data_IF_927783689933
#
_entry.id   IF_927783689933
#
_cell.length_a   1.000
_cell.length_b   1.000
_cell.length_c   1.000
_cell.angle_alpha   90.00
_cell.angle_beta   90.00
_cell.angle_gamma   90.00
#
_symmetry.space_group_name_H-M   'P 1'
#
loop_
_entity.id
_entity.type
_entity.pdbx_description
1 polymer ?
#
# COMPACT_ATOMS: atom_id res chain seq x y z
N UNK A 1 -8.18 16.39 -26.01
CA UNK A 1 -6.92 15.30 -25.41
C UNK A 1 -7.54 15.34 -23.97
N UNK A 2 -7.33 14.36 -23.33
CA UNK A 2 -7.48 14.47 -21.73
C UNK A 2 -6.28 14.77 -20.89
N UNK A 3 -6.05 14.60 -20.13
CA UNK A 3 -4.78 15.35 -19.25
C UNK A 3 -4.98 14.18 -17.71
N UNK A 4 -4.35 13.22 -17.76
CA UNK A 4 -3.96 12.54 -16.65
C UNK A 4 -2.72 12.28 -15.36
N UNK A 5 -3.68 12.90 -14.18
CA UNK A 5 -2.96 12.94 -13.19
C UNK A 5 -2.23 12.40 -12.32
N UNK A 6 -1.03 12.07 -12.05
CA UNK A 6 -0.49 11.12 -11.15
C UNK A 6 0.23 11.31 -10.21
N UNK A 7 -0.49 10.47 -8.88
CA UNK A 7 -0.06 11.18 -7.60
C UNK A 7 1.15 9.85 -7.37
N UNK A 8 2.36 11.05 -7.10
CA UNK A 8 3.69 10.07 -7.29
C UNK A 8 4.24 9.76 -8.42
N UNK A 9 5.37 10.33 -8.13
CA UNK A 9 6.61 10.71 -9.52
C UNK A 9 7.76 9.84 -9.54
N UNK A 10 7.75 8.58 -9.00
CA UNK A 10 8.23 7.98 -9.07
C UNK A 10 8.98 6.93 -10.29
N UNK A 11 9.66 5.81 -10.63
CA UNK A 11 10.27 5.40 -11.26
C UNK A 11 8.53 4.71 -12.40
N UNK A 12 7.60 4.06 -10.95
CA UNK A 12 6.34 3.51 -12.22
C UNK A 12 5.19 4.79 -12.41
N UNK A 13 5.38 5.74 -11.95
CA UNK A 13 5.14 7.37 -12.24
C UNK A 13 5.36 7.26 -13.24
N UNK A 14 7.02 7.51 -13.82
CA UNK A 14 7.44 7.75 -14.96
C UNK A 14 7.17 7.19 -16.47
N UNK A 15 7.05 5.60 -15.58
CA UNK A 15 6.62 4.62 -17.29
C UNK A 15 5.22 4.59 -17.29
N UNK A 16 4.05 5.04 -16.45
CA UNK A 16 2.75 5.25 -16.32
C UNK A 16 2.63 6.73 -17.46
N UNK A 17 3.56 7.39 -17.28
CA UNK A 17 3.28 8.87 -17.67
C UNK A 17 4.02 8.56 -19.62
N UNK A 18 5.13 7.74 -19.41
CA UNK A 18 5.61 7.71 -21.15
C UNK A 18 4.58 7.05 -21.94
N UNK A 19 4.21 5.76 -20.83
CA UNK A 19 2.87 5.00 -21.61
C UNK A 19 1.39 5.85 -21.92
N UNK A 20 1.01 6.60 -21.21
CA UNK A 20 0.35 7.35 -21.51
C UNK A 20 0.36 8.59 -22.82
N UNK A 21 1.55 9.07 -22.98
CA UNK A 21 1.96 9.62 -23.93
C UNK A 21 1.88 9.44 -25.33
N UNK A 22 2.11 7.86 -25.23
CA UNK A 22 1.94 6.84 -26.50
C UNK A 22 0.47 6.99 -26.85
N UNK A 23 -0.51 7.05 -26.00
CA UNK A 23 -1.87 7.38 -26.09
C UNK A 23 -2.38 8.56 -26.57
N UNK A 24 -1.65 8.79 -26.52
CA UNK A 24 -2.07 11.07 -26.56
C UNK A 24 -2.78 11.77 -25.95
N UNK A 25 -2.24 10.76 -24.20
CA UNK A 25 -2.75 11.96 -22.92
C UNK A 25 -1.54 12.82 -22.67
N UNK A 26 -2.25 14.00 -22.36
CA UNK A 26 -1.29 14.83 -21.60
C UNK A 26 -1.47 13.98 -19.79
N UNK A 27 0.26 14.07 -19.37
CA UNK A 27 0.49 13.92 -18.22
C UNK A 27 1.04 14.87 -17.01
N UNK A 28 0.10 15.22 -15.93
CA UNK A 28 0.72 16.02 -14.55
C UNK A 28 1.05 15.00 -13.64
N UNK A 29 1.97 15.30 -12.94
CA UNK A 29 2.46 14.41 -12.28
C UNK A 29 2.36 15.68 -10.95
N UNK A 30 1.99 14.85 -9.44
CA UNK A 30 1.87 15.55 -7.99
C UNK A 30 2.94 14.37 -7.41
N UNK A 31 4.06 15.12 -6.82
CA UNK A 31 4.54 14.28 -5.22
C UNK A 31 5.85 15.27 -5.05
N UNK A 32 5.74 15.13 -3.94
CA UNK A 32 6.68 15.80 -2.54
C UNK A 32 8.00 15.85 -2.95
N UNK A 33 8.90 14.94 -3.88
CA UNK A 33 10.02 14.81 -4.18
C UNK A 33 10.87 15.36 -5.19
N UNK A 34 10.83 16.77 -5.12
CA UNK A 34 11.50 17.77 -6.11
C UNK A 34 12.57 16.65 -7.40
N UNK A 35 13.22 15.24 -7.03
CA UNK A 35 14.06 14.91 -7.54
C UNK A 35 13.48 13.65 -8.34
N UNK A 36 11.90 13.51 -8.28
CA UNK A 36 11.18 12.44 -8.71
C UNK A 36 11.55 12.54 -10.11
N UNK A 37 11.80 11.43 -10.80
CA UNK A 37 11.85 11.13 -12.04
C UNK A 37 10.78 11.54 -13.29
N UNK A 38 9.78 11.17 -12.91
CA UNK A 38 8.71 11.85 -13.66
C UNK A 38 9.01 13.30 -14.05
N UNK A 39 9.15 14.28 -13.10
CA UNK A 39 8.93 15.84 -13.28
C UNK A 39 9.24 15.70 -14.57
N UNK A 40 10.64 15.51 -15.25
CA UNK A 40 11.05 15.79 -16.43
C UNK A 40 10.72 15.10 -17.32
N UNK A 41 9.73 14.36 -17.67
CA UNK A 41 8.76 13.79 -18.64
C UNK A 41 7.13 13.98 -19.00
N UNK A 42 6.87 15.05 -18.04
CA UNK A 42 5.75 15.10 -18.22
C UNK A 42 5.54 16.74 -18.02
N UNK A 43 4.25 17.00 -18.89
CA UNK A 43 3.89 18.74 -19.15
C UNK A 43 3.71 19.27 -18.34
N UNK A 44 3.60 18.90 -17.38
CA UNK A 44 3.40 19.87 -16.00
C UNK A 44 3.36 18.90 -14.47
N UNK A 45 4.63 19.90 -13.46
CA UNK A 45 4.82 18.60 -12.47
C UNK A 45 3.99 20.06 -10.85
N UNK A 46 3.42 19.53 -10.09
CA UNK A 46 3.49 20.61 -8.87
C UNK A 46 4.19 19.05 -7.94
N UNK A 47 5.12 19.85 -7.30
CA UNK A 47 6.31 19.63 -6.57
C UNK A 47 6.15 20.61 -4.89
N UNK A 48 4.64 19.81 -3.99
CA UNK A 48 4.42 20.12 -3.18
C UNK A 48 4.11 18.78 -1.86
N UNK A 49 4.06 18.88 -0.95
CA UNK A 49 3.52 18.07 0.22
C UNK A 49 2.07 17.65 -0.18
N UNK A 50 1.90 16.40 0.23
CA UNK A 50 0.48 15.85 0.20
C UNK A 50 -0.93 16.35 0.81
N UNK A 51 -0.33 16.74 1.87
CA UNK A 51 -1.35 17.61 2.93
C UNK A 51 -1.39 19.58 2.67
N UNK A 52 -0.75 19.71 1.31
CA UNK A 52 -1.13 20.91 0.61
C UNK A 52 -2.21 21.21 -0.20
N UNK A 53 -3.14 21.17 0.81
CA UNK A 53 -4.45 21.04 0.21
C UNK A 53 -5.05 22.23 -1.13
N UNK A 54 -4.52 23.23 -0.69
CA UNK A 54 -4.21 24.35 -2.10
C UNK A 54 -3.80 23.59 -3.43
N UNK A 55 -2.86 23.14 -3.45
CA UNK A 55 -1.95 22.86 -4.47
C UNK A 55 -2.59 21.15 -5.04
N UNK A 56 -2.84 20.40 -4.27
CA UNK A 56 -4.19 19.28 -4.30
C UNK A 56 -5.30 19.92 -5.81
N UNK A 57 -5.53 20.89 -4.58
CA UNK A 57 -7.13 21.47 -5.43
C UNK A 57 -6.70 22.01 -7.11
N UNK A 58 -5.45 22.81 -7.25
CA UNK A 58 -5.35 23.01 -8.38
C UNK A 58 -4.74 22.24 -9.15
N UNK A 59 -3.97 21.14 -8.64
CA UNK A 59 -3.62 19.92 -9.36
C UNK A 59 -5.16 19.18 -10.11
N UNK A 60 -6.28 19.23 -8.86
CA UNK A 60 -7.85 18.68 -9.32
C UNK A 60 -8.19 19.24 -10.42
N UNK A 61 -7.55 20.29 -10.59
CA UNK A 61 -8.65 21.30 -11.60
C UNK A 61 -7.98 21.44 -12.58
N UNK A 62 -6.57 21.10 -13.31
CA UNK A 62 -6.38 20.97 -14.31
C UNK A 62 -5.71 19.19 -14.66
N UNK A 63 -6.45 18.49 -13.93
CA UNK A 63 -6.64 17.29 -14.00
C UNK A 63 -8.28 16.67 -15.48
N UNK A 64 -8.18 15.86 -16.09
CA UNK A 64 -9.51 15.00 -16.36
C UNK A 64 -9.87 13.77 -16.06
N UNK A 65 -8.94 12.78 -14.95
CA UNK A 65 -8.77 11.57 -14.55
C UNK A 65 -7.34 11.83 -13.69
N UNK A 66 -7.57 11.33 -12.47
CA UNK A 66 -6.42 11.39 -11.65
C UNK A 66 -6.44 9.70 -11.55
N UNK A 67 -5.10 9.79 -11.09
CA UNK A 67 -4.54 8.16 -10.78
C UNK A 67 -3.17 8.45 -9.81
N UNK A 68 -3.03 6.79 -8.70
CA UNK A 68 -1.95 7.49 -8.29
C UNK A 68 -0.69 5.46 -8.80
N UNK A 69 0.28 5.93 -8.36
CA UNK A 69 1.17 4.68 -8.49
C UNK A 69 1.86 4.03 -7.27
N UNK A 70 1.92 4.57 -6.17
CA UNK A 70 2.00 3.61 -5.33
C UNK A 70 1.17 3.96 -3.98
N UNK A 71 1.07 2.86 -2.94
CA UNK A 71 -0.50 2.74 -1.88
C UNK A 71 -0.36 3.92 -0.64
N UNK A 72 1.49 4.23 -0.54
CA UNK A 72 1.56 5.30 0.42
C UNK A 72 0.81 6.71 0.76
N UNK A 73 -0.10 7.04 0.13
CA UNK A 73 -0.81 8.21 0.33
C UNK A 73 -1.30 8.49 1.19
N UNK A 74 -1.37 9.79 1.49
CA UNK A 74 -2.06 10.12 2.80
C UNK A 74 -3.55 10.21 2.98
N UNK A 75 -4.57 9.50 2.90
CA UNK A 75 -6.26 9.29 2.50
C UNK A 75 -6.67 10.72 2.76
N UNK A 76 -6.30 11.59 3.88
CA UNK A 76 -7.25 12.40 4.32
C UNK A 76 -6.89 13.77 3.58
N UNK A 77 -5.86 14.02 3.06
CA UNK A 77 -5.95 15.27 2.67
C UNK A 77 -6.55 14.60 0.57
N UNK A 78 -6.24 13.61 0.42
CA UNK A 78 -6.79 13.21 -0.95
C UNK A 78 -8.42 13.01 -0.64
N UNK A 79 -9.22 13.42 -0.06
CA UNK A 79 -10.34 13.86 0.45
C UNK A 79 -11.01 15.01 -0.38
N UNK A 80 -9.92 16.09 -0.14
CA UNK A 80 -10.16 16.84 -0.95
C UNK A 80 -10.26 17.19 -2.83
N UNK A 81 -9.77 15.76 -3.39
CA UNK A 81 -9.43 15.69 -4.65
C UNK A 81 -11.41 15.50 -5.14
N UNK A 82 -11.76 15.59 -6.67
CA UNK A 82 -13.08 15.30 -6.95
C UNK A 82 -12.95 13.52 -7.16
N UNK A 83 -13.67 12.86 -6.60
CA UNK A 83 -13.79 11.54 -6.55
C UNK A 83 -14.14 10.79 -7.78
N UNK A 84 -14.88 11.38 -8.63
CA UNK A 84 -15.17 10.90 -9.74
C UNK A 84 -14.08 11.23 -10.69
N UNK A 85 -13.15 11.92 -10.51
CA UNK A 85 -11.58 11.59 -11.33
C UNK A 85 -10.91 10.79 -10.58
N UNK A 86 -10.76 10.70 -9.29
CA UNK A 86 -9.72 9.93 -8.84
C UNK A 86 -10.14 8.61 -9.48
N UNK A 87 -8.92 7.61 -10.17
CA UNK A 87 -9.46 5.82 -10.11
C UNK A 87 -8.07 5.19 -10.48
N UNK A 88 -7.96 4.13 -9.96
CA UNK A 88 -8.79 3.59 -8.52
C UNK A 88 -9.43 4.72 -7.76
N UNK A 89 -10.71 4.68 -7.09
CA UNK A 89 -11.00 5.58 -5.54
C UNK A 89 -10.51 5.17 -4.61
N UNK A 90 -10.51 6.02 -3.82
CA UNK A 90 -10.08 6.00 -1.96
C UNK A 90 -10.57 5.33 -1.34
N UNK A 91 -11.53 4.26 -1.50
CA UNK A 91 -12.13 2.39 -0.51
C UNK A 91 -10.87 1.81 -1.22
N UNK A 92 -10.27 2.25 -2.85
CA UNK A 92 -9.70 0.70 -3.20
C UNK A 92 -8.35 1.27 -2.42
N UNK A 93 -7.61 2.49 -2.42
CA UNK A 93 -6.56 2.96 -1.40
C UNK A 93 -6.56 2.36 -0.10
N UNK A 94 -7.67 2.89 0.44
CA UNK A 94 -8.04 2.69 1.95
C UNK A 94 -7.77 1.10 2.58
N UNK A 95 -8.42 0.46 1.53
CA UNK A 95 -7.77 -1.44 1.36
C UNK A 95 -7.10 -1.64 1.10
N UNK A 96 -5.79 -0.88 0.17
CA UNK A 96 -4.48 -1.91 0.10
C UNK A 96 -3.18 -1.17 0.92
N UNK A 97 -3.74 -0.47 1.82
CA UNK A 97 -2.66 0.90 2.63
C UNK A 97 -2.66 -0.62 3.59
N UNK A 98 -3.04 -1.57 4.17
CA UNK A 98 -3.94 -1.88 5.73
C UNK A 98 -3.75 -3.64 5.30
N UNK A 99 -2.80 -4.55 5.85
CA UNK A 99 -3.23 -5.74 4.86
C UNK A 99 -4.57 -6.73 6.40
N UNK A 100 -4.53 -6.40 7.18
CA UNK A 100 -5.80 -6.61 7.91
C UNK A 100 -7.21 -6.33 7.32
N UNK A 101 -6.86 -4.68 6.81
CA UNK A 101 -8.34 -4.32 6.73
C UNK A 101 -9.00 -4.73 5.27
N UNK A 102 -7.50 -5.44 4.42
CA UNK A 102 -7.48 -6.18 2.79
C UNK A 102 -8.15 -7.58 3.04
N UNK A 103 -7.34 -7.76 4.03
CA UNK A 103 -8.03 -9.29 4.03
C UNK A 103 -9.43 -9.22 4.56
N UNK A 104 -10.14 -8.57 5.11
CA UNK A 104 -11.33 -8.61 5.69
C UNK A 104 -11.98 -8.34 4.77
N UNK A 105 -11.87 -7.32 3.87
CA UNK A 105 -12.64 -6.50 2.81
C UNK A 105 -12.44 -8.12 1.60
N UNK A 106 -11.25 -8.67 1.34
CA UNK A 106 -11.75 -9.85 0.39
C UNK A 106 -12.20 -10.95 0.97
N UNK A 107 -12.31 -11.29 2.67
CA UNK A 107 -13.12 -12.16 2.62
C UNK A 107 -14.32 -11.61 3.21
N UNK A 108 -15.26 -10.82 3.20
CA UNK A 108 -16.44 -10.51 3.11
C UNK A 108 -16.87 -10.14 1.71
N UNK A 109 -16.37 -10.64 0.37
CA UNK A 109 -16.51 -10.30 -1.04
C UNK A 109 -16.43 -11.90 -1.52
N UNK A 110 -16.03 -13.11 -0.46
CA UNK A 110 -16.04 -14.81 -0.77
C UNK A 110 -14.38 -14.87 -1.54
N UNK A 111 -13.69 -13.82 -1.53
CA UNK A 111 -12.59 -14.50 -2.32
C UNK A 111 -11.81 -15.57 -1.64
N UNK A 112 -10.97 -16.73 -1.99
CA UNK A 112 -10.67 -17.33 -1.08
C UNK A 112 -8.88 -16.83 -0.52
N UNK A 113 -8.52 -16.77 0.53
CA UNK A 113 -7.69 -16.67 1.35
C UNK A 113 -7.00 -17.70 1.98
N UNK A 114 -5.83 -17.14 2.92
CA UNK A 114 -5.32 -18.39 3.75
C UNK A 114 -6.17 -17.60 5.29
N UNK A 115 -6.12 -18.66 6.14
CA UNK A 115 -6.31 -18.09 7.47
C UNK A 115 -5.51 -17.18 7.88
N UNK A 116 -6.49 -16.36 8.73
CA UNK A 116 -5.81 -15.21 9.28
C UNK A 116 -6.07 -14.93 10.55
N UNK A 117 -5.21 -14.24 11.55
CA UNK A 117 -6.01 -13.39 12.58
C UNK A 117 -4.93 -11.97 12.88
N UNK A 118 -5.49 -11.08 13.81
CA UNK A 118 -4.87 -10.24 14.30
C UNK A 118 -3.72 -10.45 15.71
N UNK A 119 -2.62 -9.67 15.17
CA UNK A 119 -1.77 -10.05 16.83
C UNK A 119 -1.98 -8.84 17.33
N UNK A 120 -1.24 -9.15 18.37
CA UNK A 120 -1.39 -7.58 19.41
C UNK A 120 -1.13 -7.62 20.77
N UNK A 121 -0.53 -6.91 21.78
CA UNK A 121 -0.73 -6.96 23.10
C UNK A 121 0.92 -7.92 23.20
N UNK A 122 0.32 -7.94 24.80
CA UNK A 122 1.51 -9.09 25.44
C UNK A 122 1.34 -10.47 25.54
N UNK A 123 0.22 -10.80 24.99
CA UNK A 123 0.24 -12.17 25.21
C UNK A 123 -0.28 -12.51 24.06
N UNK A 124 0.52 -12.10 22.75
CA UNK A 124 0.96 -12.65 21.45
C UNK A 124 1.63 -13.96 21.69
N UNK A 125 2.65 -14.35 22.24
CA UNK A 125 2.99 -15.48 22.04
C UNK A 125 1.86 -16.78 21.97
N UNK A 126 0.54 -16.59 23.15
CA UNK A 126 -0.23 -17.42 23.49
C UNK A 126 -1.29 -17.47 22.08
N UNK A 127 -1.49 -15.98 21.16
CA UNK A 127 -2.26 -16.09 20.05
C UNK A 127 -1.76 -16.49 19.12
N UNK A 128 0.03 -16.68 18.69
CA UNK A 128 0.54 -17.13 17.52
C UNK A 128 0.46 -18.96 18.03
N UNK A 129 0.28 -19.04 19.24
CA UNK A 129 0.58 -20.59 19.36
C UNK A 129 -1.17 -21.17 19.10
N UNK A 130 -2.06 -20.63 19.57
CA UNK A 130 -3.63 -20.99 19.27
C UNK A 130 -3.41 -20.58 17.37
N UNK A 131 -3.30 -19.91 17.07
CA UNK A 131 -3.10 -19.85 15.27
C UNK A 131 -2.55 -21.51 14.72
N UNK A 132 -1.50 -21.96 15.78
CA UNK A 132 -0.77 -22.88 14.83
C UNK A 132 0.43 -22.53 13.84
N UNK A 133 1.06 -23.49 13.72
CA UNK A 133 2.40 -23.86 12.79
C UNK A 133 1.88 -24.63 11.88
N UNK A 134 2.59 -24.09 10.37
CA UNK A 134 3.78 -23.30 10.26
C UNK A 134 2.88 -22.02 9.84
N UNK A 135 3.18 -20.51 10.27
CA UNK A 135 2.52 -19.83 9.95
C UNK A 135 3.94 -18.26 9.60
N UNK A 136 3.37 -17.72 8.77
CA UNK A 136 4.14 -15.90 8.25
C UNK A 136 3.66 -14.78 9.33
N UNK A 137 4.16 -13.93 9.76
CA UNK A 137 3.54 -13.16 11.03
C UNK A 137 4.23 -11.75 9.86
N UNK A 138 3.39 -10.94 9.79
CA UNK A 138 3.51 -10.07 8.88
C UNK A 138 3.41 -8.62 9.20
N UNK A 139 3.57 -7.45 9.58
CA UNK A 139 3.38 -5.92 9.98
C UNK A 139 2.30 -5.39 8.63
N UNK A 140 0.61 -4.78 9.24
CA UNK A 140 0.12 -4.82 8.66
C UNK A 140 0.13 -3.69 7.98
N UNK A 141 1.32 -2.54 7.68
CA UNK A 141 1.72 -1.42 6.50
C UNK A 141 3.06 -1.43 6.93
N UNK A 142 3.62 -1.11 5.46
CA UNK A 142 4.79 -0.80 5.55
C UNK A 142 5.72 -2.09 4.99
N UNK A 143 5.06 -2.86 4.87
CA UNK A 143 5.93 -4.02 4.20
C UNK A 143 5.91 -4.55 2.81
N UNK A 144 6.97 -4.26 2.00
CA UNK A 144 7.63 -4.81 0.74
C UNK A 144 8.49 -5.49 0.42
N UNK A 145 8.88 -6.32 -0.78
CA UNK A 145 9.93 -7.16 -1.13
C UNK A 145 10.07 -7.86 0.50
N UNK A 146 9.54 -8.97 0.73
CA UNK A 146 10.22 -9.44 2.31
C UNK A 146 10.12 -8.99 3.37
N UNK A 147 10.47 -7.58 3.42
CA UNK A 147 10.66 -7.04 4.60
C UNK A 147 9.33 -6.55 5.46
N UNK A 148 9.31 -6.69 6.79
CA UNK A 148 8.60 -7.12 7.57
C UNK A 148 7.88 -8.46 7.67
N UNK A 149 7.89 -9.16 7.36
CA UNK A 149 7.65 -10.57 7.39
C UNK A 149 8.72 -11.64 8.12
N UNK A 150 8.15 -12.66 9.47
CA UNK A 150 8.49 -13.73 9.77
C UNK A 150 7.66 -14.83 9.64
N UNK A 151 8.60 -15.89 9.15
CA UNK A 151 8.36 -17.11 8.91
C UNK A 151 8.27 -18.06 9.88
N UNK A 152 7.67 -18.97 10.84
CA UNK A 152 7.30 -19.28 12.21
C UNK A 152 7.41 -20.67 11.34
N UNK A 153 7.50 -21.50 11.53
CA UNK A 153 7.52 -22.93 11.23
C UNK A 153 7.19 -23.67 12.21
N UNK A 154 7.72 -23.47 13.49
CA UNK A 154 7.42 -24.17 14.81
C UNK A 154 7.69 -23.21 16.32
N UNK A 155 7.32 -24.02 17.78
CA UNK A 155 7.50 -23.09 18.41
C UNK A 155 8.92 -22.88 18.53
N UNK A 156 10.34 -23.35 18.31
CA UNK A 156 11.44 -23.01 18.80
C UNK A 156 11.64 -21.90 17.81
N UNK A 157 11.12 -21.17 16.49
CA UNK A 157 11.16 -19.98 15.43
C UNK A 157 10.32 -19.28 16.01
N UNK A 158 9.22 -19.50 17.03
CA UNK A 158 8.90 -18.16 17.54
C UNK A 158 9.64 -17.64 18.84
N UNK A 159 9.72 -18.62 19.49
CA UNK A 159 10.97 -18.20 20.87
C UNK A 159 12.35 -17.42 20.15
N UNK A 160 13.05 -17.41 18.68
CA UNK A 160 13.87 -17.26 18.40
C UNK A 160 13.54 -15.74 17.80
N UNK A 161 12.51 -15.17 17.67
CA UNK A 161 11.99 -14.22 17.48
C UNK A 161 11.18 -13.26 17.97
N UNK A 162 11.07 -14.30 19.06
CA UNK A 162 10.14 -13.43 20.62
C UNK A 162 10.77 -11.98 20.72
N UNK A 163 11.78 -11.22 20.62
CA UNK A 163 12.08 -10.27 21.13
C UNK A 163 12.01 -9.20 20.20
N UNK A 164 12.04 -9.89 18.99
CA UNK A 164 11.83 -9.33 17.60
C UNK A 164 10.31 -8.37 17.61
N UNK A 165 9.00 -9.66 17.93
CA UNK A 165 8.00 -9.29 17.77
C UNK A 165 7.36 -8.82 18.77
N UNK A 166 7.96 -8.62 20.02
CA UNK A 166 7.84 -8.42 21.09
C UNK A 166 8.13 -6.30 20.80
N UNK A 167 9.14 -6.10 20.33
CA UNK A 167 9.82 -4.74 20.66
C UNK A 167 8.58 -3.75 19.01
N UNK A 168 8.13 -4.73 18.43
CA UNK A 168 6.80 -3.71 17.17
C UNK A 168 5.90 -3.70 18.15
N UNK A 169 5.40 -4.75 18.85
CA UNK A 169 4.08 -4.69 19.18
C UNK A 169 4.40 -3.91 20.90
N UNK A 170 4.96 -3.55 21.18
CA UNK A 170 5.09 -2.65 22.32
C UNK A 170 5.37 -0.74 21.97
N UNK A 171 5.11 -0.85 21.12
CA UNK A 171 4.76 0.40 20.09
C UNK A 171 3.74 0.60 19.67
N UNK A 172 3.26 -0.26 20.05
CA UNK A 172 1.29 -0.37 19.58
C UNK A 172 0.96 -0.53 18.34
N UNK A 173 1.89 -1.19 17.73
CA UNK A 173 1.84 -1.66 16.19
C UNK A 173 0.75 -2.88 16.29
N UNK A 174 0.37 -3.56 15.39
CA UNK A 174 -0.67 -4.74 15.34
C UNK A 174 -0.43 -5.28 14.23
N UNK A 175 0.15 -6.59 14.35
CA UNK A 175 0.62 -7.75 13.02
C UNK A 175 -0.62 -8.53 12.27
N UNK A 176 -0.40 -8.86 11.80
CA UNK A 176 -1.15 -10.16 11.08
C UNK A 176 -0.66 -11.57 10.80
N UNK A 177 -1.02 -12.63 11.67
CA UNK A 177 -0.74 -13.75 11.46
C UNK A 177 -1.39 -14.57 9.93
N UNK A 178 -0.24 -15.57 9.20
CA UNK A 178 -1.40 -15.86 8.11
C UNK A 178 -1.00 -17.60 7.89
N UNK A 179 -1.56 -18.57 7.40
CA UNK A 179 -1.57 -19.46 7.45
C UNK A 179 -0.13 -19.96 6.30
N UNK A 180 0.63 -20.61 6.48
CA UNK A 180 1.49 -20.47 5.30
C UNK A 180 1.40 -21.44 4.52
N UNK A 181 1.43 -20.85 3.29
CA UNK A 181 0.68 -21.67 2.08
C UNK A 181 2.18 -22.14 1.31
N UNK A 182 1.73 -23.58 1.40
CA UNK A 182 2.45 -24.43 0.43
C UNK A 182 2.71 -24.19 -1.07
N UNK A 183 3.09 -23.21 -1.69
CA UNK A 183 3.27 -22.84 -2.94
C UNK A 183 3.82 -23.41 -3.68
N UNK A 184 3.51 -23.93 -4.69
CA UNK A 184 4.39 -24.99 -6.16
C UNK A 184 4.77 -23.56 -6.96
N UNK A 185 4.32 -22.57 -7.47
CA UNK A 185 5.24 -21.37 -7.68
C UNK A 185 4.50 -20.28 -7.48
N UNK A 186 5.24 -18.96 -7.90
CA UNK A 186 5.09 -17.30 -7.92
C UNK A 186 4.40 -17.20 -9.32
N UNK A 187 3.42 -16.39 -9.68
CA UNK A 187 3.37 -15.83 -11.35
C UNK A 187 3.02 -14.57 -11.06
N UNK A 188 3.47 -13.47 -12.12
CA UNK A 188 3.10 -12.32 -12.39
C UNK A 188 2.55 -11.71 -13.73
N UNK A 189 1.52 -11.37 -13.80
CA UNK A 189 0.55 -11.17 -14.81
C UNK A 189 0.58 -9.58 -15.25
#
# INVERSE_FOLDING_TARGET
>A
MKTVGILGGGQLGLLLSQSLARLGAHTIVYDSDKCAPSHRHTARSFVYPFDDLEQLKKFDNACDVITYEFEHLPLGPLQSLTAAKLKPGLLALSVAQDRLIEKQYLKDKGFPLADFAPISGADFVLQIQDFGFPCMLKTIRGGYDGKGQIRLTDQSALSQNQDAIARRLAKGDVMVVERLIDLECEVSC
#
